data_IF_676779851969
#
_entry.id   IF_676779851969
#
_cell.length_a   1.000
_cell.length_b   1.000
_cell.length_c   1.000
_cell.angle_alpha   90.00
_cell.angle_beta   90.00
_cell.angle_gamma   90.00
#
_symmetry.space_group_name_H-M   'P 1'
#
loop_
_entity.id
_entity.type
_entity.pdbx_description
1 polymer ?
#
# COMPACT_ATOMS: atom_id res chain seq x y z
N UNK A 1 -12.29 -18.44 -3.75
CA UNK A 1 -12.33 -17.29 -3.91
C UNK A 1 -11.24 -17.35 -2.50
N UNK A 2 -11.54 -17.61 -1.59
CA UNK A 2 -10.74 -17.03 -0.45
C UNK A 2 -9.01 -17.85 -0.58
N UNK A 3 -8.55 -18.84 -1.53
CA UNK A 3 -7.04 -18.82 -1.73
C UNK A 3 -6.31 -17.70 -2.78
N UNK A 4 -7.21 -17.63 -3.16
CA UNK A 4 -6.42 -15.90 -4.05
C UNK A 4 -6.88 -14.80 -3.16
N UNK A 5 -7.65 -14.97 -2.39
CA UNK A 5 -7.67 -13.64 -1.84
C UNK A 5 -6.19 -13.29 -0.74
N UNK A 6 -5.87 -14.94 -0.08
CA UNK A 6 -4.56 -15.11 0.69
C UNK A 6 -3.36 -14.87 -0.91
N UNK A 7 -2.94 -15.33 -2.02
CA UNK A 7 -2.44 -14.88 -2.91
C UNK A 7 -1.84 -13.91 -2.84
N UNK A 8 -3.26 -12.33 -3.20
CA UNK A 8 -2.92 -10.90 -3.32
C UNK A 8 -2.54 -10.82 -2.06
N UNK A 9 -2.78 -10.89 -0.54
CA UNK A 9 -2.01 -10.54 0.85
C UNK A 9 -0.73 -11.02 0.64
N UNK A 10 -0.23 -12.15 0.17
CA UNK A 10 1.13 -12.52 0.16
C UNK A 10 1.70 -11.45 -1.24
N UNK A 11 1.09 -11.29 -1.78
CA UNK A 11 1.73 -10.51 -2.90
C UNK A 11 1.82 -8.75 -2.17
N UNK A 12 0.88 -8.82 -1.65
CA UNK A 12 0.97 -7.26 -0.58
C UNK A 12 1.58 -7.38 0.25
N UNK A 13 2.15 -8.34 0.94
CA UNK A 13 3.02 -8.20 1.71
C UNK A 13 4.55 -8.24 1.62
N UNK A 14 4.51 -9.13 0.44
CA UNK A 14 6.01 -9.05 -0.66
C UNK A 14 6.17 -7.50 -0.52
N UNK A 15 5.33 -6.97 -1.06
CA UNK A 15 5.82 -5.29 -2.11
C UNK A 15 5.70 -4.65 -0.51
N UNK A 16 5.04 -5.02 0.29
CA UNK A 16 5.34 -3.56 1.97
C UNK A 16 6.58 -4.01 2.67
N UNK A 17 7.13 -5.14 2.24
CA UNK A 17 8.74 -4.76 2.93
C UNK A 17 9.56 -5.34 1.96
N UNK A 18 9.34 -5.13 0.47
CA UNK A 18 10.72 -5.22 -0.33
C UNK A 18 10.21 -4.19 -1.41
N UNK A 19 9.46 -3.71 -1.51
CA UNK A 19 9.75 -2.33 -2.70
C UNK A 19 10.55 -1.21 -2.52
N UNK A 20 11.18 -1.19 -1.60
CA UNK A 20 11.52 -0.11 -0.94
C UNK A 20 13.23 -0.56 -1.02
N UNK A 21 13.85 -1.93 -0.96
CA UNK A 21 15.06 -2.61 -1.05
C UNK A 21 14.93 -2.75 -1.89
N UNK A 22 14.38 -3.74 -3.35
CA UNK A 22 14.62 -4.50 -4.45
C UNK A 22 14.57 -3.03 -5.55
N UNK A 23 15.75 -2.80 -6.02
CA UNK A 23 15.72 -1.62 -6.89
C UNK A 23 14.98 -2.72 -8.63
N UNK A 24 14.15 -1.93 -8.59
CA UNK A 24 13.26 -2.08 -9.80
C UNK A 24 12.86 -0.89 -10.70
N UNK A 25 14.26 -0.15 -11.80
CA UNK A 25 13.71 0.86 -12.42
C UNK A 25 13.59 0.54 -13.63
N UNK A 26 12.27 1.80 -13.93
CA UNK A 26 12.21 3.04 -13.72
C UNK A 26 11.22 3.53 -12.53
N UNK A 27 10.69 1.82 -11.88
CA UNK A 27 9.57 1.80 -11.41
C UNK A 27 9.74 2.70 -10.12
N UNK A 28 11.55 2.13 -9.30
CA UNK A 28 11.45 3.03 -7.69
C UNK A 28 13.20 3.54 -8.13
N UNK A 29 13.22 4.41 -6.93
CA UNK A 29 15.14 4.61 -6.77
C UNK A 29 15.44 4.43 -5.17
N UNK A 30 15.89 3.31 -5.52
CA UNK A 30 16.12 2.70 -3.63
C UNK A 30 17.60 3.92 -3.55
N UNK A 31 18.18 4.23 -4.37
CA UNK A 31 19.32 4.62 -3.95
C UNK A 31 19.01 5.98 -3.64
N UNK A 32 17.97 7.02 -3.78
CA UNK A 32 17.47 8.40 -3.60
C UNK A 32 16.71 7.50 -2.11
N UNK A 33 15.95 7.04 -2.05
CA UNK A 33 15.12 6.69 -0.67
C UNK A 33 16.13 6.14 0.46
N UNK A 34 17.43 5.69 -0.38
CA UNK A 34 17.99 5.18 1.08
C UNK A 34 18.89 6.57 1.76
N UNK A 35 19.13 7.63 0.54
CA UNK A 35 20.28 9.06 0.62
C UNK A 35 18.60 10.01 1.37
N UNK A 36 17.69 10.25 1.45
CA UNK A 36 16.69 10.62 2.02
C UNK A 36 16.21 10.15 3.21
N UNK A 37 15.86 8.77 3.24
CA UNK A 37 15.37 8.22 4.64
C UNK A 37 16.05 7.60 5.54
N UNK A 38 17.46 7.09 5.32
CA UNK A 38 17.98 6.27 5.49
C UNK A 38 17.93 4.98 5.85
N UNK A 39 18.60 3.89 6.27
CA UNK A 39 18.17 2.66 6.18
C UNK A 39 16.78 2.06 7.34
N UNK A 40 17.42 2.78 8.72
CA UNK A 40 16.78 2.64 9.44
C UNK A 40 15.22 3.36 9.17
N UNK A 41 14.99 4.30 8.80
CA UNK A 41 12.95 4.92 8.63
C UNK A 41 12.65 3.75 7.33
N UNK A 42 13.55 3.61 6.72
CA UNK A 42 13.13 2.45 5.42
C UNK A 42 12.64 1.00 6.08
N UNK A 43 13.37 0.57 7.12
CA UNK A 43 13.00 -0.24 7.91
C UNK A 43 11.92 -0.69 8.54
N UNK A 44 11.90 0.53 9.62
CA UNK A 44 10.64 0.99 10.30
C UNK A 44 9.16 0.94 9.16
N UNK A 45 9.38 1.62 8.67
CA UNK A 45 8.30 1.88 7.05
C UNK A 45 8.02 0.38 6.83
N UNK A 46 8.91 -0.37 6.17
CA UNK A 46 8.34 -1.80 6.04
C UNK A 46 7.93 -2.35 6.72
N UNK A 47 8.42 -2.55 7.96
CA UNK A 47 8.28 -3.43 9.04
C UNK A 47 6.17 -2.72 9.82
N UNK A 48 6.05 -1.52 9.74
CA UNK A 48 4.87 -1.28 9.85
C UNK A 48 3.97 -1.40 9.11
N UNK A 49 3.99 -1.02 8.11
CA UNK A 49 3.45 -1.37 6.82
C UNK A 49 3.07 -2.94 6.37
N UNK A 50 4.24 -3.70 6.42
CA UNK A 50 3.93 -5.25 6.40
C UNK A 50 3.51 -5.64 7.81
N UNK A 51 3.06 -4.76 8.52
CA UNK A 51 2.25 -5.73 9.87
C UNK A 51 0.65 -5.79 9.62
N UNK A 52 0.15 -4.25 9.20
CA UNK A 52 -0.60 -3.87 8.24
C UNK A 52 -1.15 -5.01 7.46
N UNK A 53 -0.30 -5.76 6.85
CA UNK A 53 -1.46 -6.74 6.23
C UNK A 53 -0.92 -8.24 6.37
N UNK A 54 0.44 -8.18 6.93
CA UNK A 54 0.52 -9.72 7.78
C UNK A 54 -0.49 -9.78 9.23
N UNK A 55 -1.52 -9.19 9.48
CA UNK A 55 -2.41 -9.48 10.67
C UNK A 55 -3.71 -9.83 9.79
N UNK A 56 -4.03 -9.11 8.70
CA UNK A 56 -5.10 -9.50 7.87
C UNK A 56 -4.70 -11.15 7.36
N UNK A 57 -3.62 -11.92 6.62
CA UNK A 57 -3.67 -12.34 6.26
C UNK A 57 -3.39 -13.38 7.16
N UNK A 58 -2.78 -13.57 8.53
CA UNK A 58 -2.95 -14.05 9.47
C UNK A 58 -4.48 -14.49 9.62
N UNK A 59 -5.23 -13.70 10.05
CA UNK A 59 -6.50 -14.11 10.28
C UNK A 59 -7.13 -14.43 8.74
N UNK A 60 -6.81 -14.37 7.70
CA UNK A 60 -7.55 -14.80 6.64
C UNK A 60 -7.25 -16.36 6.63
N UNK A 61 -5.37 -16.77 7.10
CA UNK A 61 -5.17 -18.26 7.17
C UNK A 61 -5.50 -19.19 8.29
N UNK A 62 -5.79 -18.25 9.38
CA UNK A 62 -6.58 -19.19 10.75
C UNK A 62 -8.10 -19.44 10.25
N UNK A 63 -8.72 -18.88 9.29
CA UNK A 63 -10.22 -19.47 9.02
C UNK A 63 -10.17 -19.80 7.67
N UNK A 64 -9.23 -20.48 6.93
CA UNK A 64 -8.63 -20.86 5.35
C UNK A 64 -9.92 -22.02 5.44
N UNK A 65 -10.07 -23.15 6.23
CA UNK A 65 -10.92 -24.23 6.15
C UNK A 65 -12.27 -24.06 7.06
N UNK A 66 -12.47 -23.20 7.40
CA UNK A 66 -13.64 -22.95 8.62
C UNK A 66 -14.68 -21.56 8.13
N UNK A 67 -15.69 -21.37 8.93
CA UNK A 67 -16.28 -20.26 8.06
C UNK A 67 -15.62 -18.82 9.43
N UNK A 68 -15.06 -18.12 8.16
CA UNK A 68 -14.73 -17.05 9.16
C UNK A 68 -15.67 -16.22 10.16
N UNK A 69 -15.55 -15.81 11.45
CA UNK A 69 -15.93 -14.93 12.14
C UNK A 69 -16.89 -13.47 11.82
N UNK A 70 -17.47 -12.78 12.39
CA UNK A 70 -18.13 -11.81 11.71
C UNK A 70 -16.91 -11.08 11.94
N UNK A 71 -16.65 -10.72 13.24
CA UNK A 71 -15.56 -9.99 13.88
C UNK A 71 -14.10 -9.84 13.53
N UNK A 72 -13.71 -11.15 12.53
CA UNK A 72 -12.20 -11.33 11.96
C UNK A 72 -12.55 -10.74 10.78
N UNK A 73 -13.71 -10.86 9.73
CA UNK A 73 -14.04 -9.86 8.27
C UNK A 73 -13.99 -8.61 9.08
N UNK A 74 -14.51 -8.06 9.77
CA UNK A 74 -14.63 -6.81 10.03
C UNK A 74 -13.03 -5.75 10.39
N UNK A 75 -12.76 -6.45 10.82
CA UNK A 75 -10.90 -6.57 11.30
C UNK A 75 -10.04 -6.67 10.13
N UNK A 76 -10.62 -7.46 9.52
CA UNK A 76 -9.69 -7.53 8.03
C UNK A 76 -9.93 -6.10 7.28
N UNK A 77 -11.54 -6.04 6.82
CA UNK A 77 -11.86 -5.17 6.50
C UNK A 77 -11.10 -3.75 6.79
N UNK A 78 -11.26 -3.46 8.49
CA UNK A 78 -10.99 -2.15 8.88
C UNK A 78 -9.75 -1.65 8.29
N UNK A 79 -8.42 -3.23 8.66
CA UNK A 79 -6.88 -2.93 8.21
C UNK A 79 -6.74 -2.37 6.65
N UNK A 80 -7.91 -3.01 5.86
CA UNK A 80 -7.56 -2.42 4.21
C UNK A 80 -7.99 -1.18 3.93
N UNK A 81 -9.27 -0.41 4.43
CA UNK A 81 -9.72 0.71 4.69
C UNK A 81 -8.89 1.90 5.25
N UNK A 82 -7.98 1.79 6.62
CA UNK A 82 -7.15 2.51 7.13
C UNK A 82 -6.10 2.50 5.95
N UNK A 83 -5.55 1.17 5.18
CA UNK A 83 -4.97 1.25 4.28
C UNK A 83 -5.53 2.56 2.84
N UNK A 84 -6.48 1.94 2.60
CA UNK A 84 -6.85 2.93 1.18
C UNK A 84 -7.11 4.42 1.68
N UNK A 85 -7.97 4.38 2.82
CA UNK A 85 -7.70 5.85 3.49
C UNK A 85 -6.29 6.80 3.54
N UNK A 86 -5.41 5.75 3.70
CA UNK A 86 -3.73 6.57 3.95
C UNK A 86 -2.87 6.24 2.59
N UNK A 87 -3.46 6.01 1.38
CA UNK A 87 -3.10 6.11 0.10
C UNK A 87 -3.61 6.89 -0.59
N UNK A 88 -4.93 7.76 -0.70
CA UNK A 88 -5.80 8.28 -0.66
C UNK A 88 -5.14 9.58 -0.17
N UNK A 89 -4.68 10.04 1.09
CA UNK A 89 -4.43 11.32 2.12
C UNK A 89 -2.92 11.37 1.66
N UNK A 90 -2.43 10.14 1.23
CA UNK A 90 -0.81 10.71 0.80
C UNK A 90 -0.49 11.06 -0.73
N UNK A 91 -1.38 10.44 -1.73
CA UNK A 91 -1.06 10.32 -2.73
C UNK A 91 -2.16 11.42 -3.36
N UNK A 92 -3.41 10.58 -3.50
CA UNK A 92 -4.50 11.01 -4.32
C UNK A 92 -5.18 12.80 -4.02
N UNK A 93 -5.27 13.10 -2.93
CA UNK A 93 -5.14 14.44 -2.56
C UNK A 93 -4.33 15.32 -2.89
N UNK A 94 -3.22 15.03 -2.56
CA UNK A 94 -1.78 16.09 -2.76
C UNK A 94 -2.15 15.99 -4.43
N UNK A 95 -2.35 15.05 -5.58
CA UNK A 95 -2.38 15.16 -7.12
C UNK A 95 -3.49 15.70 -7.38
N UNK A 96 -4.69 15.72 -6.98
CA UNK A 96 -5.98 16.50 -7.48
C UNK A 96 -5.92 17.74 -6.66
N UNK A 97 -5.76 18.47 -5.43
CA UNK A 97 -5.85 19.23 -4.89
C UNK A 97 -4.51 19.65 -4.84
N UNK A 98 -3.48 19.62 -4.70
CA UNK A 98 -2.69 19.81 -3.73
C UNK A 98 -1.67 19.44 -2.70
N UNK A 99 -0.82 20.17 -1.73
CA UNK A 99 -0.25 19.76 -0.53
C UNK A 99 0.18 20.81 -0.32
N UNK A 100 0.85 20.83 1.31
CA UNK A 100 1.68 22.05 1.89
C UNK A 100 3.02 21.19 1.21
N UNK A 101 3.78 22.74 0.93
CA UNK A 101 5.02 22.56 0.76
C UNK A 101 6.24 21.74 1.54
N UNK A 102 5.90 21.55 2.64
CA UNK A 102 6.60 20.46 3.91
C UNK A 102 6.29 19.05 3.12
N UNK A 103 5.16 18.95 2.22
CA UNK A 103 4.52 17.33 1.73
C UNK A 103 5.57 17.11 0.48
N UNK A 104 5.27 18.21 -0.35
CA UNK A 104 6.22 17.86 -1.64
C UNK A 104 7.45 17.92 -1.44
N UNK A 105 7.87 18.49 -0.61
CA UNK A 105 9.63 18.65 -0.39
C UNK A 105 9.84 16.69 0.24
N UNK A 106 9.18 16.63 1.22
CA UNK A 106 9.18 14.90 1.16
C UNK A 106 9.17 14.07 0.65
N UNK A 107 8.13 14.21 -0.58
CA UNK A 107 7.77 13.30 -1.87
C UNK A 107 8.94 13.60 -3.36
N UNK A 108 9.77 14.51 -2.85
CA UNK A 108 11.12 15.03 -4.15
C UNK A 108 11.92 13.52 -4.07
N UNK A 109 12.34 12.39 -3.05
CA UNK A 109 12.37 11.50 -3.27
C UNK A 109 11.79 10.65 -4.27
N UNK A 110 10.61 10.38 -4.82
CA UNK A 110 10.31 10.04 -6.07
C UNK A 110 10.56 10.49 -6.98
N UNK A 111 11.09 11.87 -7.32
CA UNK A 111 10.99 12.40 -8.72
C UNK A 111 11.91 11.57 -9.89
N UNK A 112 12.78 10.90 -9.58
CA UNK A 112 13.26 10.00 -10.39
C UNK A 112 12.81 8.97 -10.86
N UNK A 113 11.58 8.65 -10.53
CA UNK A 113 10.70 7.38 -10.85
C UNK A 113 9.50 7.52 -12.15
N UNK A 114 9.09 6.43 -12.50
CA UNK A 114 8.12 6.28 -13.76
C UNK A 114 6.93 6.99 -13.07
N UNK A 115 6.40 8.00 -13.60
CA UNK A 115 5.52 8.54 -13.21
C UNK A 115 4.15 8.35 -14.59
N UNK A 116 2.84 7.43 -14.64
CA UNK A 116 2.09 6.97 -15.83
C UNK A 116 1.03 8.82 -15.70
N UNK A 117 0.82 8.85 -14.76
CA UNK A 117 0.06 10.08 -14.52
C UNK A 117 0.62 11.64 -14.97
N UNK A 118 -0.58 12.19 -15.82
CA UNK A 118 0.27 13.59 -16.21
C UNK A 118 0.84 14.40 -15.11
N UNK A 119 1.57 15.78 -14.85
CA UNK A 119 2.07 16.41 -14.50
C UNK A 119 0.38 17.44 -13.98
N UNK A 120 -0.05 17.86 -12.92
CA UNK A 120 -1.18 19.18 -12.41
C UNK A 120 -0.30 20.20 -12.05
N UNK A 121 0.78 21.11 -12.37
CA UNK A 121 0.88 22.21 -12.03
C UNK A 121 2.06 21.58 -11.27
N UNK A 122 2.38 22.25 -9.65
CA UNK A 122 3.12 21.06 -8.74
C UNK A 122 2.76 20.44 -7.96
N UNK A 123 1.69 20.27 -8.11
CA UNK A 123 1.21 19.18 -7.46
C UNK A 123 1.87 17.77 -7.28
N UNK A 124 2.04 16.71 -6.06
CA UNK A 124 2.53 15.55 -6.06
C UNK A 124 1.66 14.90 -7.06
N UNK A 125 2.78 13.99 -7.93
CA UNK A 125 2.58 13.06 -8.70
C UNK A 125 2.62 11.57 -8.42
N UNK A 126 1.42 10.68 -8.19
CA UNK A 126 1.72 9.34 -7.81
C UNK A 126 2.50 8.65 -8.73
N UNK A 127 3.50 7.99 -8.41
CA UNK A 127 4.23 7.37 -9.02
C UNK A 127 3.77 5.87 -9.45
N UNK A 128 4.16 5.13 -10.83
CA UNK A 128 3.68 4.41 -10.56
C UNK A 128 3.64 3.01 -10.04
N UNK A 129 4.62 2.75 -9.35
CA UNK A 129 4.65 1.44 -8.94
C UNK A 129 3.71 1.55 -7.52
N UNK A 130 3.54 2.78 -6.72
CA UNK A 130 2.74 3.23 -5.83
C UNK A 130 1.12 2.90 -6.13
N UNK A 131 1.20 3.73 -7.25
CA UNK A 131 -0.47 3.38 -8.22
C UNK A 131 -0.90 1.91 -8.00
N UNK A 132 -0.08 0.86 -8.52
CA UNK A 132 0.21 -0.43 -8.52
C UNK A 132 0.10 -1.27 -7.16
N UNK A 133 1.07 -0.57 -5.74
CA UNK A 133 0.28 -0.93 -4.38
C UNK A 133 -1.41 -0.44 -4.30
N UNK A 134 -1.34 0.89 -4.76
CA UNK A 134 -3.23 1.28 -4.20
C UNK A 134 -4.04 0.48 -4.85
N UNK A 135 -3.84 -0.23 -6.25
CA UNK A 135 -4.68 -1.09 -6.95
C UNK A 135 -5.03 -2.93 -6.09
N UNK A 136 -3.53 -2.88 -5.97
CA UNK A 136 -3.52 -4.07 -4.94
C UNK A 136 -4.04 -3.81 -3.36
N UNK A 137 -3.96 -2.95 -2.57
CA UNK A 137 -4.78 -2.53 -1.25
C UNK A 137 -6.77 -2.62 -1.77
N UNK A 138 -6.78 -1.82 -2.61
CA UNK A 138 -8.45 -2.04 -3.42
C UNK A 138 -8.67 -3.25 -3.59
N UNK A 139 -8.32 -3.79 -4.50
CA UNK A 139 -8.63 -5.37 -4.85
C UNK A 139 -9.03 -5.72 -2.90
N UNK A 140 -7.71 -6.15 -2.48
CA UNK A 140 -8.08 -6.77 -0.97
C UNK A 140 -9.06 -6.10 -0.76
N UNK A 141 -9.53 -4.86 -0.33
CA UNK A 141 -10.40 -4.03 0.30
C UNK A 141 -11.81 -4.68 -0.43
N UNK A 142 -12.00 -4.69 -1.45
CA UNK A 142 -13.22 -5.26 -2.36
C UNK A 142 -13.57 -6.82 -1.75
N UNK A 143 -12.46 -7.47 -1.88
CA UNK A 143 -12.11 -8.94 -1.51
C UNK A 143 -12.77 -9.06 0.14
N UNK A 144 -12.67 -8.41 0.94
CA UNK A 144 -12.89 -7.73 2.40
C UNK A 144 -14.20 -7.69 2.33
N UNK A 145 -14.84 -6.67 1.79
CA UNK A 145 -16.48 -6.48 1.44
C UNK A 145 -17.17 -7.32 0.87
N UNK A 146 -16.53 -8.21 0.05
CA UNK A 146 -17.12 -9.25 -0.53
C UNK A 146 -17.74 -9.95 0.71
N UNK A 147 -16.59 -10.93 1.59
CA UNK A 147 -16.67 -11.92 2.65
C UNK A 147 -17.75 -10.92 3.46
N UNK A 148 -17.80 -9.60 3.70
CA UNK A 148 -19.15 -9.14 4.58
C UNK A 148 -20.45 -9.46 3.85
N UNK A 149 -20.82 -9.69 3.31
CA UNK A 149 -21.90 -9.75 2.04
C UNK A 149 -22.12 -11.23 1.64
N UNK A 150 -21.62 -11.44 1.11
CA UNK A 150 -21.70 -13.02 0.67
C UNK A 150 -20.65 -14.30 1.33
N UNK A 151 -21.08 -14.03 2.31
CA UNK A 151 -20.12 -15.38 3.47
C UNK A 151 -21.51 -17.03 3.80
#
# INVERSE_FOLDING_TARGET
MIKFFILLQFCLLFFMLFHDWIPVPPLNDTVALKKVDGNWDRLKSSLINGACVAIPLWLTLKYVDATIPLSTIITILAFYLALTIGTICAWWIPYFFGSSEKHKQIFKKFKNTHHFLPARGNNIIPNTLHVLLHLQIWTCLLFSVYFLFFR
#
